data_IF_178226164207
#
_entry.id   IF_178226164207
#
_cell.length_a   1.000
_cell.length_b   1.000
_cell.length_c   1.000
_cell.angle_alpha   90.00
_cell.angle_beta   90.00
_cell.angle_gamma   90.00
#
_symmetry.space_group_name_H-M   'P 1'
#
loop_
_entity.id
_entity.type
_entity.pdbx_description
1 polymer ?
#
# COMPACT_ATOMS: atom_id res chain seq x y z
N UNK A 1 15.10 47.62 65.90
CA UNK A 1 15.58 45.99 65.96
C UNK A 1 14.34 45.58 65.52
N UNK A 2 13.20 45.87 66.44
CA UNK A 2 11.75 45.01 66.05
C UNK A 2 11.64 45.94 64.31
N UNK A 3 11.87 47.00 63.87
CA UNK A 3 11.22 47.09 62.59
C UNK A 3 12.02 46.91 61.63
N UNK A 4 13.51 45.56 61.82
CA UNK A 4 14.29 45.40 60.86
C UNK A 4 13.62 43.79 61.02
N UNK A 5 12.97 42.95 62.15
CA UNK A 5 12.39 41.95 62.04
C UNK A 5 10.60 42.03 61.13
N UNK A 6 10.35 42.90 61.31
CA UNK A 6 9.20 42.94 60.77
C UNK A 6 9.24 43.12 59.10
N UNK A 7 10.39 43.89 58.76
CA UNK A 7 11.24 44.05 57.28
C UNK A 7 11.18 42.70 57.05
N UNK A 8 12.28 41.86 57.42
CA UNK A 8 12.36 40.59 57.38
C UNK A 8 11.36 39.55 56.93
N UNK A 9 10.38 39.63 58.00
CA UNK A 9 9.12 38.99 58.00
C UNK A 9 8.42 39.06 56.69
N UNK A 10 8.47 40.05 56.02
CA UNK A 10 7.74 40.53 55.37
C UNK A 10 8.03 40.11 53.74
N UNK A 11 9.58 40.17 53.86
CA UNK A 11 10.06 39.36 52.30
C UNK A 11 9.92 37.98 52.93
N UNK A 12 10.07 37.62 53.80
CA UNK A 12 9.88 36.00 53.79
C UNK A 12 8.35 35.55 53.39
N UNK A 13 7.22 36.44 53.43
CA UNK A 13 5.91 36.04 53.07
C UNK A 13 6.16 36.46 51.67
N UNK A 14 6.77 37.67 51.26
CA UNK A 14 7.01 37.79 49.73
C UNK A 14 7.60 36.63 48.32
N UNK A 15 8.50 36.02 49.46
CA UNK A 15 9.44 34.66 48.86
C UNK A 15 8.81 33.96 48.75
N UNK A 16 7.66 33.27 49.32
CA UNK A 16 6.86 32.15 49.63
C UNK A 16 5.71 32.70 48.72
N UNK A 17 4.88 33.69 48.48
CA UNK A 17 4.26 33.85 47.42
C UNK A 17 4.57 33.70 46.16
N UNK A 18 5.96 34.53 45.80
CA UNK A 18 6.85 34.36 44.54
C UNK A 18 7.07 33.02 44.22
N UNK A 19 7.52 32.09 45.22
CA UNK A 19 7.44 30.64 45.26
C UNK A 19 6.20 29.54 44.36
N UNK A 20 5.60 30.15 45.03
CA UNK A 20 3.86 29.56 44.93
C UNK A 20 3.44 29.64 43.61
N UNK A 21 3.85 31.16 42.70
CA UNK A 21 3.78 31.46 42.08
C UNK A 21 4.06 31.12 40.69
N UNK A 22 5.92 31.11 40.83
CA UNK A 22 6.49 30.09 40.07
C UNK A 22 6.26 28.91 39.87
N UNK A 23 5.84 28.24 41.20
CA UNK A 23 5.21 26.76 40.90
C UNK A 23 3.97 26.95 40.02
N UNK A 24 2.58 27.00 40.45
CA UNK A 24 2.14 27.30 39.10
C UNK A 24 2.53 27.75 37.77
N UNK A 25 2.87 28.74 37.59
CA UNK A 25 3.30 28.94 36.34
C UNK A 25 4.07 28.13 35.33
N UNK A 26 4.64 27.15 36.62
CA UNK A 26 5.42 26.02 35.51
C UNK A 26 4.91 25.18 35.47
N UNK A 27 3.72 24.84 36.26
CA UNK A 27 3.05 23.56 35.70
C UNK A 27 1.71 23.97 34.70
N UNK A 28 1.10 25.49 34.96
CA UNK A 28 0.75 25.84 33.47
C UNK A 28 1.48 26.15 32.38
N UNK A 29 2.70 26.04 31.99
CA UNK A 29 3.48 25.92 30.78
C UNK A 29 3.91 24.75 30.70
N UNK A 30 3.02 23.89 31.53
CA UNK A 30 3.72 22.17 30.80
C UNK A 30 2.94 21.81 30.30
N UNK A 31 1.61 22.49 30.45
CA UNK A 31 0.01 21.91 30.22
C UNK A 31 0.00 22.82 29.19
N UNK A 32 0.09 23.96 29.05
CA UNK A 32 -0.12 24.34 27.50
C UNK A 32 0.62 24.00 26.23
N UNK A 33 2.27 23.50 27.02
CA UNK A 33 2.99 22.52 25.98
C UNK A 33 2.67 21.45 25.43
N UNK A 34 2.59 20.47 26.64
CA UNK A 34 1.83 19.02 26.40
C UNK A 34 0.53 19.18 25.53
N UNK A 35 -0.72 20.48 25.35
CA UNK A 35 -1.46 20.57 25.11
C UNK A 35 -0.79 20.95 22.91
N UNK A 36 -0.21 22.09 22.94
CA UNK A 36 0.19 22.05 21.84
C UNK A 36 0.78 21.10 21.07
N UNK A 37 1.40 19.91 22.25
CA UNK A 37 1.76 18.99 21.10
C UNK A 37 1.25 18.04 20.52
N UNK A 38 -0.08 17.80 21.41
CA UNK A 38 -1.05 16.70 21.14
C UNK A 38 -1.86 17.43 20.14
N UNK A 39 -2.43 18.36 20.26
CA UNK A 39 -3.12 19.42 18.89
C UNK A 39 -2.06 18.96 17.77
N UNK A 40 -1.07 19.01 17.74
CA UNK A 40 0.01 18.87 16.41
C UNK A 40 -0.06 17.35 15.55
N UNK A 41 0.12 16.94 17.14
CA UNK A 41 0.40 15.40 16.90
C UNK A 41 -1.32 15.17 16.15
N UNK A 42 -2.58 15.84 16.38
CA UNK A 42 -4.02 15.37 16.37
C UNK A 42 -3.86 15.61 14.71
N UNK A 43 -3.46 17.09 14.27
CA UNK A 43 -3.42 17.09 12.62
C UNK A 43 -2.43 16.22 12.21
N UNK A 44 -1.53 16.01 12.02
CA UNK A 44 -0.68 14.61 11.88
C UNK A 44 -1.34 13.71 11.51
N UNK A 45 -2.11 13.20 12.65
CA UNK A 45 -2.97 11.97 12.44
C UNK A 45 -4.08 12.16 11.45
N UNK A 46 -5.24 13.45 11.24
CA UNK A 46 -5.67 13.51 10.64
C UNK A 46 -4.98 13.76 8.87
N UNK A 47 -3.92 14.38 8.90
CA UNK A 47 -3.09 14.55 7.23
C UNK A 47 -3.27 13.09 6.93
N UNK A 48 -1.91 11.74 8.21
CA UNK A 48 -1.87 10.96 7.72
C UNK A 48 -3.08 9.65 7.44
N UNK A 49 -4.22 10.07 7.67
CA UNK A 49 -5.61 9.09 7.81
C UNK A 49 -5.69 9.74 6.06
N UNK A 50 -5.78 10.94 5.93
CA UNK A 50 -6.42 11.66 4.42
C UNK A 50 -5.54 11.21 3.50
N UNK A 51 -3.83 11.20 3.83
CA UNK A 51 -3.14 10.25 2.74
C UNK A 51 -3.54 8.48 2.41
N UNK A 52 -3.23 8.19 3.58
CA UNK A 52 -3.70 7.09 3.62
C UNK A 52 -5.00 6.37 2.66
N UNK A 53 -6.17 6.47 2.92
CA UNK A 53 -7.10 7.02 2.37
C UNK A 53 -7.10 6.86 0.71
N UNK A 54 -6.56 8.22 0.29
CA UNK A 54 -6.51 8.46 -0.85
C UNK A 54 -5.45 7.74 -1.45
N UNK A 55 -4.25 6.71 -0.84
CA UNK A 55 -3.17 5.72 -1.31
C UNK A 55 -4.08 4.33 -1.66
N UNK A 56 -4.61 4.09 -1.08
CA UNK A 56 -5.69 3.06 -0.84
C UNK A 56 -6.73 3.20 -2.31
N UNK A 57 -7.01 4.10 -2.61
CA UNK A 57 -8.33 4.24 -3.65
C UNK A 57 -7.35 4.08 -4.67
N UNK A 58 -6.34 4.70 -4.77
CA UNK A 58 -4.91 4.64 -6.15
C UNK A 58 -4.70 3.31 -5.73
N UNK A 59 -4.62 2.56 -5.47
CA UNK A 59 -3.86 0.63 -5.25
C UNK A 59 -5.18 0.16 -5.79
N UNK A 60 -6.50 0.53 -5.70
CA UNK A 60 -7.89 -0.17 -5.91
C UNK A 60 -8.08 0.29 -7.24
N UNK A 61 -7.95 1.22 -8.01
CA UNK A 61 -7.81 1.69 -9.35
C UNK A 61 -6.59 1.34 -10.14
N UNK A 62 -5.76 1.24 -9.62
CA UNK A 62 -4.72 0.53 -10.11
C UNK A 62 -4.70 -0.72 -10.50
N UNK A 63 -5.21 -1.59 -9.49
CA UNK A 63 -5.73 -2.97 -9.29
C UNK A 63 -7.00 -3.72 -10.72
N UNK A 64 -7.60 -2.53 -10.52
CA UNK A 64 -8.87 -2.41 -11.34
C UNK A 64 -8.28 -2.46 -12.92
N UNK A 65 -7.59 -1.11 -13.04
CA UNK A 65 -7.15 -0.85 -14.43
C UNK A 65 -6.13 -2.29 -15.13
N UNK A 66 -5.44 -3.01 -14.21
CA UNK A 66 -4.07 -3.92 -14.43
C UNK A 66 -5.12 -5.15 -14.92
N UNK A 67 -6.59 -5.75 -14.03
CA UNK A 67 -7.09 -6.37 -14.41
C UNK A 67 -7.96 -6.26 -15.76
N UNK A 68 -8.36 -5.00 -15.94
CA UNK A 68 -8.91 -4.63 -17.36
C UNK A 68 -7.90 -4.90 -18.74
N UNK A 69 -6.34 -4.33 -18.04
CA UNK A 69 -5.56 -4.62 -19.01
C UNK A 69 -5.22 -6.05 -19.41
N UNK A 70 -5.09 -7.30 -18.19
CA UNK A 70 -4.97 -8.71 -18.38
C UNK A 70 -5.72 -9.07 -18.88
N UNK A 71 -7.12 -8.80 -18.99
CA UNK A 71 -8.62 -9.36 -19.68
C UNK A 71 -8.29 -8.96 -20.99
N UNK A 72 -8.04 -7.63 -21.47
CA UNK A 72 -7.94 -7.45 -22.63
C UNK A 72 -6.78 -8.14 -23.31
N UNK A 73 -5.59 -8.38 -22.91
CA UNK A 73 -4.77 -9.23 -23.43
C UNK A 73 -4.97 -10.21 -23.93
N UNK A 74 -6.04 -11.33 -22.65
CA UNK A 74 -5.83 -12.63 -22.76
C UNK A 74 -7.42 -12.72 -23.72
N UNK A 75 -7.82 -11.67 -24.47
CA UNK A 75 -9.20 -12.07 -24.95
C UNK A 75 -8.77 -12.73 -26.17
N UNK A 76 -7.69 -13.10 -26.83
CA UNK A 76 -7.50 -13.62 -28.38
C UNK A 76 -6.85 -14.95 -27.84
N UNK A 77 -6.72 -15.21 -26.60
CA UNK A 77 -5.77 -16.80 -26.27
C UNK A 77 -6.75 -17.55 -25.93
N UNK A 78 -6.62 -18.53 -26.66
CA UNK A 78 -7.32 -19.90 -26.35
C UNK A 78 -6.34 -20.99 -25.73
N UNK A 79 -6.66 -21.52 -24.61
CA UNK A 79 -6.11 -22.64 -23.97
C UNK A 79 -6.85 -24.50 -24.18
N UNK A 80 -5.90 -25.09 -25.04
CA UNK A 80 -6.78 -25.97 -25.31
C UNK A 80 -5.77 -27.28 -23.66
N UNK A 81 -6.96 -27.94 -23.60
CA UNK A 81 -6.24 -29.15 -22.62
C UNK A 81 -6.70 -30.49 -23.15
N UNK A 82 -5.79 -31.36 -22.45
CA UNK A 82 -6.35 -32.39 -22.98
C UNK A 82 -4.91 -33.22 -24.25
N UNK A 83 -3.76 -32.36 -25.16
CA UNK A 83 -3.14 -32.39 -25.54
C UNK A 83 -2.37 -33.33 -25.02
N UNK A 84 -1.38 -34.25 -25.54
CA UNK A 84 -0.45 -34.95 -25.73
C UNK A 84 1.11 -34.24 -25.37
N UNK A 85 2.13 -34.13 -24.46
CA UNK A 85 2.76 -34.04 -24.24
C UNK A 85 4.18 -34.12 -25.30
N UNK A 86 4.07 -34.28 -26.41
CA UNK A 86 4.99 -35.16 -27.43
C UNK A 86 5.97 -34.04 -27.71
N UNK A 87 5.71 -32.51 -27.74
CA UNK A 87 6.49 -31.38 -28.28
C UNK A 87 7.87 -31.48 -27.54
N UNK A 88 8.77 -31.34 -28.87
CA UNK A 88 10.55 -31.48 -28.32
C UNK A 88 11.13 -29.99 -28.94
N UNK A 89 10.32 -28.93 -29.25
CA UNK A 89 11.02 -27.56 -29.51
C UNK A 89 9.40 -26.94 -29.50
N UNK A 90 9.96 -25.24 -29.42
CA UNK A 90 8.58 -24.36 -29.92
C UNK A 90 7.85 -24.45 -31.40
N UNK A 91 8.25 -24.84 -32.55
CA UNK A 91 8.03 -24.76 -33.85
C UNK A 91 7.12 -25.78 -34.05
N UNK A 92 7.67 -26.81 -33.26
CA UNK A 92 7.10 -28.19 -33.41
C UNK A 92 5.83 -28.32 -32.39
N UNK A 93 5.49 -27.28 -31.38
CA UNK A 93 4.29 -27.03 -30.51
C UNK A 93 3.58 -26.17 -31.51
N UNK A 94 4.22 -25.24 -31.99
CA UNK A 94 2.94 -24.44 -32.77
C UNK A 94 2.26 -25.47 -34.42
N UNK A 95 3.45 -26.67 -34.88
CA UNK A 95 2.48 -27.50 -35.85
C UNK A 95 1.81 -27.99 -35.03
N UNK A 96 2.09 -28.43 -33.97
CA UNK A 96 1.55 -29.60 -33.28
C UNK A 96 -0.41 -28.75 -32.93
N UNK A 97 -0.56 -27.40 -32.85
CA UNK A 97 -1.44 -26.81 -32.53
C UNK A 97 -1.94 -26.68 -33.38
N UNK A 98 -2.04 -26.43 -34.54
CA UNK A 98 -2.09 -25.85 -36.21
C UNK A 98 -2.83 -26.97 -37.09
N UNK A 99 -1.91 -28.50 -37.03
CA UNK A 99 -2.34 -29.75 -37.45
C UNK A 99 -3.57 -29.87 -36.43
N UNK A 100 -3.97 -29.70 -34.75
CA UNK A 100 -5.19 -30.30 -34.11
C UNK A 100 -6.15 -29.37 -34.86
N UNK A 101 -5.95 -27.74 -35.10
CA UNK A 101 -7.18 -26.96 -35.35
C UNK A 101 -7.54 -27.85 -36.42
N UNK A 102 -6.78 -27.97 -37.77
CA UNK A 102 -7.08 -28.07 -39.02
C UNK A 102 -7.42 -28.85 -38.89
N UNK A 103 -8.06 -30.35 -38.16
CA UNK A 103 -8.04 -31.66 -38.56
C UNK A 103 -9.40 -31.51 -37.64
N UNK A 104 -9.84 -30.86 -36.58
CA UNK A 104 -10.99 -31.20 -36.04
C UNK A 104 -11.87 -29.64 -35.82
N UNK A 105 -11.07 -28.64 -36.37
CA UNK A 105 -12.26 -27.43 -36.43
C UNK A 105 -12.44 -26.82 -37.96
N UNK A 106 -12.26 -27.57 -39.09
CA UNK A 106 -12.51 -27.49 -40.03
C UNK A 106 -12.28 -25.66 -40.44
N UNK A 107 -10.95 -24.94 -40.04
CA UNK A 107 -10.57 -23.83 -40.32
C UNK A 107 -9.30 -24.18 -40.75
N UNK A 108 -8.88 -23.45 -41.60
CA UNK A 108 -7.22 -23.57 -42.39
C UNK A 108 -6.41 -22.69 -41.34
N UNK A 109 -5.83 -22.46 -40.36
CA UNK A 109 -4.78 -21.53 -40.00
C UNK A 109 -3.37 -22.23 -40.56
N UNK A 110 -2.50 -20.90 -40.79
CA UNK A 110 -1.35 -21.46 -40.77
C UNK A 110 -0.12 -20.28 -39.32
N UNK A 111 0.90 -20.72 -39.59
CA UNK A 111 1.79 -19.90 -38.65
C UNK A 111 1.63 -18.43 -38.48
N UNK A 112 1.23 -17.93 -39.40
CA UNK A 112 1.29 -16.02 -39.34
C UNK A 112 -0.12 -15.64 -38.43
N UNK A 113 -1.16 -16.36 -37.77
CA UNK A 113 -1.97 -16.81 -37.75
C UNK A 113 -2.00 -16.88 -36.01
N UNK A 114 -0.81 -17.50 -35.73
CA UNK A 114 -0.87 -17.68 -34.41
C UNK A 114 0.46 -16.58 -34.05
N UNK A 115 0.09 -15.62 -33.07
CA UNK A 115 1.06 -14.50 -32.77
C UNK A 115 2.54 -15.42 -31.61
N UNK A 116 1.78 -16.33 -30.93
CA UNK A 116 3.23 -16.89 -29.72
C UNK A 116 2.17 -18.78 -29.26
N UNK A 117 2.77 -19.68 -28.92
CA UNK A 117 2.06 -20.85 -28.54
C UNK A 117 2.88 -20.94 -27.90
N UNK A 118 2.76 -21.71 -26.35
CA UNK A 118 2.91 -21.99 -25.38
C UNK A 118 2.81 -22.88 -24.09
N UNK A 119 3.02 -24.04 -23.48
CA UNK A 119 2.55 -24.84 -22.44
C UNK A 119 2.43 -23.83 -21.40
N UNK A 120 1.25 -24.55 -20.45
CA UNK A 120 1.24 -23.47 -19.44
C UNK A 120 1.75 -24.89 -18.50
N UNK A 121 2.33 -24.48 -17.20
CA UNK A 121 3.05 -25.71 -16.36
C UNK A 121 4.64 -26.34 -16.75
N UNK A 122 4.99 -27.49 -15.97
CA UNK A 122 5.92 -28.24 -15.78
C UNK A 122 5.63 -29.40 -16.58
N UNK A 123 6.14 -30.08 -17.41
CA UNK A 123 6.15 -31.11 -17.82
C UNK A 123 5.98 -32.60 -16.59
N UNK A 124 5.02 -33.30 -16.92
CA UNK A 124 4.58 -34.27 -16.41
C UNK A 124 4.59 -33.92 -14.84
N UNK A 125 4.16 -32.50 -14.34
CA UNK A 125 3.70 -32.56 -13.21
C UNK A 125 1.90 -32.18 -13.82
N UNK A 126 1.29 -32.61 -13.49
CA UNK A 126 -0.29 -32.03 -13.28
C UNK A 126 -0.02 -30.51 -12.43
N UNK A 127 -0.70 -29.53 -12.66
CA UNK A 127 -1.45 -28.30 -11.64
C UNK A 127 -1.97 -29.09 -10.86
#
# INVERSE_FOLDING_TARGET
MEEVLKALQKIQKELDEQKITIQKSGENVTEQVTQNINNILDEKFKTLEEKYENLKDKVDNQEKRLYFLEKQARQRNIVIFGLAESESSYSNLENIIINFINEHFSINIDQRDIQEAKRIGKKGEKP
#
